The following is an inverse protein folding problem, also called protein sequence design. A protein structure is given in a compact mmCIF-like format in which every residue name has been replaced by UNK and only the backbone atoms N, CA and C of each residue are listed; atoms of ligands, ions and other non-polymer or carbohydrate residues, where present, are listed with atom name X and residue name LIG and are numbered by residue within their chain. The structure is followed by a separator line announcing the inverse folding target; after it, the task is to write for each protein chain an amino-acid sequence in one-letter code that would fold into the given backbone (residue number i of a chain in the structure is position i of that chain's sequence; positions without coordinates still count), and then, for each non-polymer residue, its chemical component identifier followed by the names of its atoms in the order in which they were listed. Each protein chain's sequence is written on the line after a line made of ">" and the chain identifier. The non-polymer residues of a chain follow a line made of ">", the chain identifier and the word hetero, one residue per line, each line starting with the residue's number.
data_IF_356957172191
#
_entry.id   IF_356957172191
#
_cell.length_a   1.000
_cell.length_b   1.000
_cell.length_c   1.000
_cell.angle_alpha   90.00
_cell.angle_beta   90.00
_cell.angle_gamma   90.00
#
_symmetry.space_group_name_H-M   'P 1'
#
loop_
_entity.id
_entity.type
_entity.pdbx_description
1 polymer ?
#
# COMPACT_ATOMS: atom_id res chain seq x y z
N UNK A 1 -41.54 28.05 15.43
CA UNK A 1 -40.39 28.32 16.48
C UNK A 1 -39.70 27.10 17.51
N UNK A 2 -39.71 25.95 16.58
CA UNK A 2 -39.34 24.90 17.44
C UNK A 2 -37.43 24.06 17.07
N UNK A 3 -36.70 24.44 17.67
CA UNK A 3 -35.42 23.69 17.16
C UNK A 3 -35.60 22.25 17.05
N UNK A 4 -34.65 21.95 15.64
CA UNK A 4 -33.67 20.48 15.82
C UNK A 4 -32.76 20.66 15.61
N UNK A 5 -31.46 20.48 17.02
CA UNK A 5 -30.71 20.15 17.21
C UNK A 5 -30.07 19.22 16.96
N UNK A 6 -29.29 18.82 15.81
CA UNK A 6 -28.00 17.92 15.82
C UNK A 6 -28.12 16.75 16.80
N UNK A 7 -28.50 15.60 16.14
CA UNK A 7 -28.82 14.51 16.62
C UNK A 7 -27.36 14.04 16.19
N UNK A 8 -26.28 13.81 17.49
CA UNK A 8 -24.94 12.78 17.66
C UNK A 8 -25.10 11.99 16.55
N UNK A 9 -24.76 11.33 15.55
CA UNK A 9 -25.01 10.24 15.00
C UNK A 9 -24.04 8.87 16.14
N UNK A 10 -24.81 8.15 16.73
CA UNK A 10 -24.48 7.32 17.36
C UNK A 10 -23.42 6.52 16.42
N UNK A 11 -22.09 5.76 16.55
CA UNK A 11 -21.73 5.06 15.99
C UNK A 11 -22.88 3.35 15.55
N UNK A 12 -22.71 3.01 14.46
CA UNK A 12 -23.65 1.47 14.87
C UNK A 12 -23.07 0.70 15.25
N UNK A 13 -23.60 -0.27 15.82
CA UNK A 13 -23.23 -1.21 16.92
C UNK A 13 -22.55 -2.70 15.71
N UNK A 14 -21.07 -2.37 15.84
CA UNK A 14 -19.96 -2.94 14.81
C UNK A 14 -19.12 -2.22 14.07
N UNK A 15 -18.92 -0.80 14.93
CA UNK A 15 -17.66 -0.43 14.73
C UNK A 15 -16.27 -0.86 15.28
N UNK A 16 -15.79 -2.24 14.98
CA UNK A 16 -14.48 -2.16 15.85
C UNK A 16 -13.44 -0.99 16.58
N UNK A 17 -13.95 -0.86 17.98
CA UNK A 17 -13.25 0.80 18.54
C UNK A 17 -11.80 0.20 18.25
N UNK A 18 -11.13 1.37 17.37
CA UNK A 18 -9.76 1.22 16.98
C UNK A 18 -9.08 1.77 18.18
N UNK A 19 -8.05 1.82 18.36
CA UNK A 19 -7.09 2.24 18.97
C UNK A 19 -7.03 3.77 19.46
N UNK A 20 -7.12 4.40 20.30
CA UNK A 20 -7.16 5.81 20.79
C UNK A 20 -6.07 6.33 21.95
N UNK A 21 -5.72 7.71 21.84
CA UNK A 21 -4.90 8.14 22.84
C UNK A 21 -6.04 9.55 23.23
N UNK A 22 -6.72 9.81 24.04
CA UNK A 22 -7.28 10.67 24.39
C UNK A 22 -8.19 11.32 23.06
N UNK A 23 -8.90 9.94 23.08
CA UNK A 23 -9.92 10.05 21.58
C UNK A 23 -9.36 10.44 20.25
N UNK A 24 -8.34 10.40 20.16
CA UNK A 24 -7.72 10.97 18.68
C UNK A 24 -7.28 9.09 18.40
N UNK A 25 -7.37 8.63 17.35
CA UNK A 25 -7.00 7.41 16.89
C UNK A 25 -5.21 7.53 16.93
N UNK A 26 -4.77 6.31 17.04
CA UNK A 26 -3.58 6.11 16.94
C UNK A 26 -2.82 6.16 15.77
N UNK A 27 -3.77 5.39 14.74
CA UNK A 27 -3.23 5.71 13.08
C UNK A 27 -3.68 7.02 12.65
N UNK A 28 -4.20 7.64 12.88
CA UNK A 28 -4.14 9.15 12.57
C UNK A 28 -3.48 10.39 13.15
N UNK A 29 -2.87 9.77 14.47
CA UNK A 29 -1.82 10.34 15.17
C UNK A 29 -0.60 9.82 14.68
N UNK A 30 0.05 8.41 13.97
CA UNK A 30 1.19 8.61 13.77
C UNK A 30 1.13 9.04 12.38
N UNK A 31 0.17 8.77 11.76
CA UNK A 31 0.30 9.43 10.14
C UNK A 31 0.29 11.08 10.23
N UNK A 32 0.09 11.73 10.98
CA UNK A 32 0.41 13.34 10.92
C UNK A 32 1.64 13.54 11.56
N UNK A 33 2.36 12.86 12.78
CA UNK A 33 3.43 12.71 13.12
C UNK A 33 4.67 12.15 12.25
N UNK A 34 4.39 11.00 11.39
CA UNK A 34 5.00 10.30 10.35
C UNK A 34 5.38 11.26 9.41
N UNK A 35 4.13 12.18 8.80
CA UNK A 35 4.35 13.18 7.90
C UNK A 35 5.25 14.71 8.22
N UNK A 36 5.17 15.07 9.04
CA UNK A 36 6.14 15.66 9.58
C UNK A 36 7.27 15.35 9.64
N UNK A 37 7.80 14.00 10.41
CA UNK A 37 9.04 13.49 10.22
C UNK A 37 9.75 13.56 9.16
N UNK A 38 8.34 12.51 7.98
CA UNK A 38 8.88 12.34 6.65
C UNK A 38 9.82 13.71 5.99
N UNK A 39 8.50 15.01 6.02
CA UNK A 39 8.75 16.20 5.63
C UNK A 39 10.07 16.17 6.03
N UNK A 40 10.33 16.79 6.92
CA UNK A 40 11.73 17.47 7.57
C UNK A 40 13.08 16.74 7.36
N UNK A 41 13.06 15.16 7.17
CA UNK A 41 14.01 14.27 6.35
C UNK A 41 14.18 14.55 4.62
N UNK A 42 12.73 14.96 4.34
CA UNK A 42 13.39 15.04 2.87
C UNK A 42 13.62 16.51 2.54
N UNK A 43 13.15 17.56 3.50
CA UNK A 43 13.51 18.72 3.13
C UNK A 43 15.30 19.20 4.15
N UNK A 44 15.29 18.27 4.85
CA UNK A 44 16.97 18.02 5.52
C UNK A 44 18.07 17.42 4.44
N UNK A 45 17.56 16.36 2.59
CA UNK A 45 18.02 15.69 2.13
C UNK A 45 18.64 14.51 2.82
N UNK A 46 18.27 13.62 4.01
CA UNK A 46 18.30 13.10 4.41
C UNK A 46 18.34 11.77 3.94
N UNK A 47 17.43 11.75 2.70
CA UNK A 47 16.29 10.52 1.94
C UNK A 47 16.37 11.06 0.77
N UNK A 48 17.13 9.59 -0.06
CA UNK A 48 17.33 9.32 -1.94
C UNK A 48 16.12 9.55 -1.88
N UNK A 49 15.61 9.16 -3.57
CA UNK A 49 14.50 8.89 -3.91
C UNK A 49 13.55 7.92 -3.46
N UNK A 50 14.53 6.69 -3.70
CA UNK A 50 13.74 5.24 -3.27
C UNK A 50 13.43 5.52 -1.46
N UNK A 51 14.55 6.09 -0.46
CA UNK A 51 14.29 6.21 0.95
C UNK A 51 13.07 6.76 1.05
N UNK A 52 12.92 7.87 0.50
CA UNK A 52 11.82 8.76 0.34
C UNK A 52 10.81 8.39 0.49
N UNK A 53 10.28 7.50 -0.87
CA UNK A 53 9.40 6.38 -1.11
C UNK A 53 8.97 5.61 -0.52
N UNK A 54 10.26 4.75 0.55
CA UNK A 54 10.10 3.87 1.56
C UNK A 54 9.62 4.20 2.21
N UNK A 55 9.94 5.41 3.30
CA UNK A 55 9.61 6.05 4.68
C UNK A 55 8.61 7.02 4.31
N UNK A 56 7.90 7.16 3.41
CA UNK A 56 6.59 7.47 3.38
C UNK A 56 5.41 6.69 3.62
N UNK A 57 5.52 5.37 3.10
CA UNK A 57 4.69 4.19 3.31
C UNK A 57 4.46 3.89 4.83
N UNK A 58 5.62 3.41 5.83
CA UNK A 58 5.04 2.60 6.97
C UNK A 58 5.24 4.21 7.96
N UNK A 59 5.40 5.75 7.54
CA UNK A 59 5.06 7.18 8.53
C UNK A 59 3.81 7.22 7.92
N UNK A 60 2.97 7.12 6.53
CA UNK A 60 2.05 7.70 6.62
C UNK A 60 0.63 6.90 5.63
N UNK A 61 1.10 6.20 4.73
CA UNK A 61 0.44 5.05 3.81
C UNK A 61 -0.06 4.18 4.63
N UNK A 62 0.49 3.08 5.52
CA UNK A 62 0.22 2.38 6.21
C UNK A 62 -1.13 2.77 7.26
N UNK A 63 -0.63 3.71 8.03
CA UNK A 63 -1.61 3.72 9.46
C UNK A 63 -2.95 4.40 8.74
N UNK A 64 -2.72 5.26 7.62
CA UNK A 64 -4.09 5.60 6.96
C UNK A 64 -4.62 4.54 6.35
N UNK A 65 -4.46 3.52 5.75
CA UNK A 65 -4.85 2.41 5.21
C UNK A 65 -5.69 1.66 6.34
N UNK A 66 -4.41 1.38 7.53
CA UNK A 66 -5.07 0.69 8.79
C UNK A 66 -6.09 1.84 9.08
N UNK A 67 -6.37 2.64 9.05
CA UNK A 67 -7.54 3.69 9.76
C UNK A 67 -8.83 3.21 9.00
N UNK A 68 -8.83 3.55 7.61
CA UNK A 68 -9.87 2.90 6.66
C UNK A 68 -10.45 1.87 6.36
N UNK A 69 -9.18 0.94 6.64
CA UNK A 69 -9.14 -0.72 6.24
C UNK A 69 -10.12 -1.65 7.19
N UNK A 70 -9.26 -1.46 8.16
CA UNK A 70 -9.82 -1.99 10.10
C UNK A 70 -11.30 -1.67 10.51
N UNK A 71 -12.61 -2.34 10.06
CA UNK A 71 -13.57 -1.72 10.53
C UNK A 71 -14.79 -2.99 10.99
N UNK A 72 -15.72 -3.22 11.20
CA UNK A 72 -16.55 -4.14 12.09
C UNK A 72 -16.01 -5.92 11.52
N UNK A 73 -15.92 -6.22 10.63
CA UNK A 73 -14.77 -7.64 10.01
C UNK A 73 -14.17 -7.83 11.08
N UNK A 74 -12.98 -7.10 11.52
CA UNK A 74 -11.71 -7.57 11.99
C UNK A 74 -12.76 -7.92 13.39
N UNK A 75 -12.64 -9.18 13.33
CA UNK A 75 -13.65 -9.88 14.94
C UNK A 75 -12.34 -11.37 15.63
N UNK A 76 -12.43 -11.40 16.44
CA UNK A 76 -11.69 -12.83 17.57
C UNK A 76 -10.19 -12.28 17.26
N UNK A 77 -9.15 -13.59 16.78
CA UNK A 77 -7.75 -13.23 16.75
C UNK A 77 -7.46 -12.32 15.64
N UNK A 78 -8.22 -12.31 14.67
CA UNK A 78 -7.63 -10.97 13.78
C UNK A 78 -8.20 -9.66 14.10
N UNK A 79 -8.75 -9.07 15.30
CA UNK A 79 -8.67 -7.89 16.04
C UNK A 79 -7.76 -8.09 16.48
N UNK A 80 -7.47 -8.88 17.67
CA UNK A 80 -6.03 -8.63 18.52
C UNK A 80 -4.78 -8.17 17.66
N UNK A 81 -4.42 -9.20 16.70
CA UNK A 81 -3.06 -8.90 16.11
C UNK A 81 -3.51 -7.41 15.14
N UNK A 82 -4.46 -7.48 14.52
CA UNK A 82 -4.67 -5.72 13.86
C UNK A 82 -4.36 -4.57 15.18
N UNK A 83 -4.82 -4.75 16.42
CA UNK A 83 -4.88 -3.97 17.33
C UNK A 83 -3.52 -3.66 17.82
N UNK A 84 -2.62 -5.21 18.39
CA UNK A 84 -1.10 -4.84 18.48
C UNK A 84 -0.28 -4.33 17.45
N UNK A 85 -0.33 -4.57 16.04
CA UNK A 85 -0.28 -3.81 15.13
C UNK A 85 -0.39 -2.45 14.67
N UNK A 86 -1.65 -2.01 15.03
CA UNK A 86 -1.63 -0.69 15.36
C UNK A 86 -1.06 0.08 16.67
N UNK A 87 -0.86 -0.56 17.51
CA UNK A 87 -0.02 -0.06 18.61
C UNK A 87 1.34 -0.07 18.36
N UNK A 88 2.37 -0.97 17.73
CA UNK A 88 3.36 -1.26 17.10
C UNK A 88 3.79 -0.36 15.95
N UNK A 89 2.77 -0.20 15.49
CA UNK A 89 3.21 0.86 13.96
C UNK A 89 3.87 1.87 13.87
N UNK A 90 4.01 2.89 14.99
CA UNK A 90 4.43 4.07 15.19
C UNK A 90 6.18 4.01 15.81
N UNK A 91 6.25 2.96 16.61
CA UNK A 91 7.16 2.40 17.05
C UNK A 91 8.23 1.74 15.72
N UNK A 92 7.46 0.67 14.86
CA UNK A 92 8.18 0.35 13.78
C UNK A 92 8.14 0.73 13.01
N UNK A 93 7.11 1.59 12.56
CA UNK A 93 7.88 2.64 11.50
C UNK A 93 8.92 3.65 11.72
N UNK A 94 9.13 4.25 12.69
CA UNK A 94 10.25 5.00 13.53
C UNK A 94 11.44 4.21 13.10
N UNK A 95 11.66 2.94 13.86
CA UNK A 95 13.26 1.91 14.12
C UNK A 95 13.19 1.77 12.25
N UNK A 96 12.80 1.61 11.60
CA UNK A 96 12.58 1.38 9.88
C UNK A 96 12.67 2.54 9.79
N UNK A 97 12.31 4.17 9.55
CA UNK A 97 13.50 5.09 8.78
C UNK A 97 14.64 4.77 9.67
N UNK A 98 14.86 4.93 11.14
CA UNK A 98 15.96 5.15 11.60
C UNK A 98 17.06 4.38 11.01
N UNK A 99 16.57 3.05 10.49
CA UNK A 99 17.72 2.01 9.97
C UNK A 99 17.86 2.32 8.43
N UNK A 100 17.17 3.24 7.68
CA UNK A 100 17.83 3.86 6.57
C UNK A 100 19.26 4.84 6.46
N UNK A 101 18.93 5.51 7.83
CA UNK A 101 20.09 6.62 8.02
C UNK A 101 21.44 5.87 7.93
N UNK A 102 21.64 4.33 8.39
CA UNK A 102 22.78 3.50 8.40
C UNK A 102 23.09 3.24 7.26
N UNK A 103 24.60 3.21 6.84
CA UNK A 103 24.89 2.29 5.48
C UNK A 103 24.24 1.19 5.76
N UNK A 104 24.49 0.39 4.25
CA UNK A 104 23.96 -0.97 3.95
C UNK A 104 25.41 -2.02 4.75
N UNK A 105 25.09 -3.16 4.80
CA UNK A 105 25.60 -3.86 5.48
C UNK A 105 25.92 -3.91 7.00
N UNK A 106 24.98 -3.08 7.69
CA UNK A 106 25.18 -2.85 9.20
C UNK A 106 24.06 -3.91 9.56
N UNK A 107 24.36 -4.41 10.80
CA UNK A 107 23.89 -5.83 11.28
C UNK A 107 22.43 -4.97 12.71
N UNK A 108 23.31 -3.54 12.80
CA UNK A 108 22.12 -2.50 13.25
C UNK A 108 20.86 -1.92 12.38
N UNK A 109 21.21 -1.44 10.97
CA UNK A 109 20.28 -1.41 10.23
C UNK A 109 19.01 -2.40 10.43
N UNK A 110 19.63 -3.71 9.97
CA UNK A 110 18.89 -5.12 10.05
C UNK A 110 18.06 -5.20 11.14
N UNK A 111 18.58 -4.86 12.40
CA UNK A 111 17.94 -4.95 13.77
C UNK A 111 16.76 -4.01 14.14
N UNK A 112 17.38 -2.75 13.48
CA UNK A 112 16.42 -1.71 13.89
C UNK A 112 15.31 -1.86 12.88
N UNK A 113 15.08 -2.32 11.56
CA UNK A 113 13.91 -3.14 11.08
C UNK A 113 12.98 -3.96 11.15
N UNK A 114 13.32 -4.90 12.79
CA UNK A 114 13.15 -6.27 12.50
C UNK A 114 12.07 -5.60 13.04
N UNK A 115 11.69 -4.34 13.52
CA UNK A 115 10.44 -4.58 14.52
C UNK A 115 9.21 -4.31 13.40
N UNK A 116 9.13 -3.38 12.73
CA UNK A 116 8.88 -2.69 11.27
C UNK A 116 8.19 -5.09 10.61
N UNK A 117 9.25 -5.60 10.67
CA UNK A 117 8.57 -6.71 10.01
C UNK A 117 7.98 -7.73 11.11
N UNK A 118 7.78 -7.36 12.36
CA UNK A 118 6.85 -7.63 13.67
C UNK A 118 5.44 -7.39 13.31
N UNK A 119 5.43 -5.71 12.78
CA UNK A 119 4.32 -4.95 12.74
C UNK A 119 3.55 -5.73 11.31
N UNK A 120 3.97 -5.86 9.79
CA UNK A 120 3.92 -6.18 9.41
C UNK A 120 3.53 -7.88 9.08
N UNK A 121 4.55 -8.83 9.78
CA UNK A 121 3.95 -9.95 10.18
C UNK A 121 2.87 -10.20 10.82
N UNK A 122 2.32 -8.99 11.93
CA UNK A 122 0.63 -9.25 12.92
C UNK A 122 0.11 -8.77 11.73
N UNK A 123 -0.15 -8.21 10.58
CA UNK A 123 -0.85 -7.80 9.39
C UNK A 123 -0.89 -8.85 8.90
N UNK A 124 -0.06 -10.00 8.54
CA UNK A 124 -0.40 -10.80 7.88
C UNK A 124 -1.16 -11.59 8.77
N UNK A 125 -1.00 -11.90 9.67
CA UNK A 125 -1.27 -12.95 10.51
C UNK A 125 -2.87 -12.46 10.41
N UNK A 126 -3.37 -11.38 10.96
CA UNK A 126 -4.88 -10.87 10.81
C UNK A 126 -5.33 -11.35 9.57
N UNK A 127 -4.42 -11.22 8.55
CA UNK A 127 -5.46 -11.97 6.60
C UNK A 127 -5.42 -12.86 6.91
N UNK A 128 -4.64 -14.05 7.76
CA UNK A 128 -4.70 -15.32 7.43
C UNK A 128 -5.89 -15.41 8.73
N UNK A 129 -5.89 -15.39 9.81
CA UNK A 129 -7.10 -15.59 10.65
C UNK A 129 -8.65 -14.81 9.73
N UNK A 130 -8.51 -14.33 9.37
CA UNK A 130 -9.90 -13.78 8.40
C UNK A 130 -9.88 -14.79 7.42
N UNK A 131 -8.91 -15.09 6.55
CA UNK A 131 -9.51 -15.95 5.51
C UNK A 131 -10.28 -17.53 6.04
N UNK A 132 -9.41 -18.11 7.02
CA UNK A 132 -9.93 -18.94 7.81
C UNK A 132 -11.64 -18.78 8.27
N UNK A 133 -11.76 -17.57 8.65
CA UNK A 133 -13.05 -17.56 9.50
C UNK A 133 -13.90 -17.10 8.45
N UNK A 134 -13.85 -16.64 7.06
CA UNK A 134 -14.68 -16.30 6.12
C UNK A 134 -15.02 -17.93 5.19
N UNK A 135 -16.40 -17.98 5.04
CA UNK A 135 -16.83 -19.54 4.37
C UNK A 135 -17.07 -19.36 2.55
N UNK A 136 -16.86 -17.76 2.58
CA UNK A 136 -17.54 -17.08 1.46
C UNK A 136 -16.61 -16.11 1.07
N UNK A 137 -16.15 -16.59 -0.94
CA UNK A 137 -15.43 -15.67 -0.95
C UNK A 137 -15.84 -14.21 -0.96
N UNK A 138 -15.20 -12.87 -0.55
CA UNK A 138 -15.78 -11.59 0.03
C UNK A 138 -14.86 -11.22 -0.48
N UNK A 139 -14.50 -10.28 -1.97
CA UNK A 139 -13.65 -9.91 -2.79
C UNK A 139 -13.30 -8.48 -2.05
N UNK A 140 -13.66 -7.66 -1.25
CA UNK A 140 -13.35 -6.28 -1.15
C UNK A 140 -11.99 -6.75 -0.02
N UNK A 141 -13.13 -7.50 1.24
CA UNK A 141 -11.84 -7.56 2.39
C UNK A 141 -11.01 -8.24 1.74
N UNK A 142 -10.87 -9.75 0.50
CA UNK A 142 -10.16 -10.62 0.12
C UNK A 142 -8.59 -9.88 -0.60
N UNK A 143 -9.46 -8.68 -1.51
CA UNK A 143 -7.99 -7.91 -1.74
C UNK A 143 -7.24 -7.01 -0.53
N UNK A 144 -8.39 -6.67 0.82
CA UNK A 144 -7.78 -6.05 1.94
C UNK A 144 -6.54 -6.75 2.63
N UNK A 145 -7.13 -7.84 2.91
CA UNK A 145 -6.17 -9.44 3.47
C UNK A 145 -4.95 -8.76 2.40
N UNK A 146 -5.22 -9.75 1.00
CA UNK A 146 -3.33 -9.86 0.67
C UNK A 146 -3.07 -8.57 0.80
N UNK A 147 -3.23 -7.04 0.71
CA UNK A 147 -2.43 -6.02 1.11
C UNK A 147 -2.15 -6.37 2.44
N UNK A 148 -2.65 -6.86 3.58
CA UNK A 148 -2.13 -7.16 4.73
C UNK A 148 -0.83 -8.03 4.94
N UNK A 149 -1.67 -9.01 3.94
CA UNK A 149 -0.32 -10.60 3.74
C UNK A 149 1.01 -9.59 3.23
N UNK A 150 0.85 -8.74 1.69
CA UNK A 150 1.97 -8.31 1.12
C UNK A 150 3.02 -7.61 1.84
N UNK A 151 2.45 -6.91 2.80
CA UNK A 151 3.52 -5.84 3.08
C UNK A 151 4.42 -6.51 3.75
N UNK A 152 4.08 -8.00 4.67
CA UNK A 152 5.20 -8.09 4.71
C UNK A 152 6.45 -8.57 3.97
N UNK A 153 6.15 -8.79 2.59
CA UNK A 153 6.73 -8.83 1.89
C UNK A 153 7.74 -7.56 1.59
N UNK A 154 7.46 -6.80 1.99
CA UNK A 154 8.22 -5.36 1.77
C UNK A 154 9.29 -4.89 2.90
N UNK A 155 8.88 -5.59 3.67
CA UNK A 155 9.43 -5.27 4.98
C UNK A 155 10.48 -6.63 5.38
N UNK A 156 10.49 -8.10 4.65
CA UNK A 156 11.44 -8.72 4.42
C UNK A 156 12.64 -8.35 3.59
N UNK A 157 11.91 -8.33 1.85
CA UNK A 157 12.88 -7.27 1.42
C UNK A 157 14.13 -5.99 1.67
N UNK A 158 13.48 -5.57 2.43
CA UNK A 158 14.29 -4.31 3.14
C UNK A 158 15.29 -5.14 4.42
N UNK A 159 14.65 -6.29 5.28
CA UNK A 159 15.86 -6.95 5.95
C UNK A 159 17.05 -7.23 4.93
N UNK A 160 16.50 -7.96 3.81
CA UNK A 160 17.39 -8.85 2.75
C UNK A 160 18.51 -7.61 2.04
N UNK A 161 17.51 -6.51 1.79
CA UNK A 161 18.42 -5.30 1.62
C UNK A 161 19.36 -4.54 2.40
N UNK A 162 19.34 -4.73 3.92
CA UNK A 162 20.03 -4.29 5.15
C UNK A 162 21.52 -5.64 5.02
N UNK A 163 20.91 -6.22 4.93
CA UNK A 163 21.75 -7.87 4.95
C UNK A 163 22.28 -8.05 3.60
N UNK A 164 22.69 -7.12 2.71
CA UNK A 164 23.35 -7.43 1.27
C UNK A 164 22.47 -9.27 1.20
N UNK A 165 21.48 -9.62 1.13
CA UNK A 165 21.31 -10.72 0.64
C UNK A 165 20.46 -10.81 -0.54
N UNK A 166 21.47 -10.29 -1.21
CA UNK A 166 20.57 -10.04 -3.20
C UNK A 166 20.50 -11.11 -3.71
N UNK A 167 20.83 -12.20 -3.52
CA UNK A 167 20.84 -13.56 -4.48
C UNK A 167 21.32 -13.49 -5.75
N UNK A 168 21.10 -13.27 -6.73
CA UNK A 168 21.15 -12.98 -8.16
C UNK A 168 21.22 -11.77 -8.68
N UNK A 169 19.83 -11.10 -8.04
CA UNK A 169 19.69 -9.44 -8.57
C UNK A 169 20.34 -8.24 -7.76
N UNK A 170 20.99 -7.42 -8.69
CA UNK A 170 21.02 -6.11 -7.97
C UNK A 170 20.56 -5.48 -6.60
N UNK A 171 21.50 -5.06 -6.00
CA UNK A 171 21.03 -4.63 -4.56
C UNK A 171 20.11 -3.35 -4.54
N UNK A 172 19.71 -2.77 -5.42
CA UNK A 172 18.75 -1.46 -5.79
C UNK A 172 17.68 -2.48 -5.94
N UNK A 173 17.75 -3.72 -6.54
CA UNK A 173 16.96 -4.09 -7.31
C UNK A 173 15.87 -4.76 -5.49
N UNK A 174 16.27 -5.34 -4.64
CA UNK A 174 15.40 -5.11 -3.58
C UNK A 174 15.11 -4.44 -2.77
N UNK A 175 16.15 -3.31 -2.69
CA UNK A 175 15.39 -1.78 -2.20
C UNK A 175 14.31 -1.50 -2.69
N UNK A 176 14.27 -1.43 -3.92
CA UNK A 176 12.89 -1.21 -5.20
C UNK A 176 11.86 -2.40 -4.87
N UNK A 177 12.57 -3.73 -4.33
CA UNK A 177 11.13 -4.52 -4.00
C UNK A 177 10.49 -4.70 -2.43
N UNK A 178 11.02 -3.49 -1.69
CA UNK A 178 10.83 -3.38 -0.56
C UNK A 178 9.76 -2.46 -0.66
N UNK A 179 10.17 -1.21 -1.53
CA UNK A 179 9.38 -0.22 -2.05
C UNK A 179 7.57 -0.65 -2.46
N UNK A 180 7.96 -1.51 -3.32
CA UNK A 180 6.91 -2.18 -4.32
C UNK A 180 6.07 -3.05 -3.80
N UNK A 181 6.53 -3.55 -2.92
CA UNK A 181 5.48 -4.33 -1.67
C UNK A 181 4.78 -3.70 -1.14
N UNK A 182 4.79 -2.37 -0.59
CA UNK A 182 4.27 -1.30 0.37
C UNK A 182 3.54 -0.61 -0.48
N UNK A 183 3.77 -0.50 -1.75
CA UNK A 183 2.42 0.32 -2.71
C UNK A 183 1.73 -0.65 -3.60
N UNK A 184 2.00 -1.46 -4.51
CA UNK A 184 1.39 -2.53 -5.37
C UNK A 184 1.09 -3.80 -4.50
N UNK A 185 1.68 -3.93 -3.79
CA UNK A 185 1.74 -5.15 -2.50
C UNK A 185 0.82 -4.56 -1.84
N UNK A 186 0.42 -3.30 -0.85
CA UNK A 186 0.07 -3.10 0.20
C UNK A 186 -1.36 -2.37 -0.18
N UNK A 187 -0.90 -0.87 -0.62
CA UNK A 187 -1.61 0.00 -1.04
C UNK A 187 -2.55 0.26 -1.54
N UNK A 188 -2.12 -1.01 -3.21
CA UNK A 188 -3.12 -0.97 -3.99
C UNK A 188 -4.26 -1.86 -4.14
N UNK A 189 -4.15 -2.96 -3.56
CA UNK A 189 -5.20 -4.18 -2.64
C UNK A 189 -6.35 -3.57 -1.33
N UNK A 190 -5.52 -2.64 -0.79
CA UNK A 190 -6.27 -2.30 0.00
C UNK A 190 -7.14 -0.97 -0.34
N UNK A 191 -7.17 -0.19 -1.15
CA UNK A 191 -7.65 0.79 -2.26
C UNK A 191 -8.30 0.11 -3.20
N UNK A 192 -8.48 -1.48 -3.70
CA UNK A 192 -9.30 -1.67 -4.51
C UNK A 192 -10.32 -2.57 -3.70
N UNK A 193 -9.90 -3.28 -2.33
CA UNK A 193 -10.84 -3.46 -0.91
C UNK A 193 -11.93 -1.98 -1.02
N UNK A 194 -11.55 -1.18 -0.24
CA UNK A 194 -11.95 0.25 -0.13
C UNK A 194 -13.16 0.65 -1.52
N UNK A 195 -12.93 0.71 -2.30
CA UNK A 195 -13.38 0.75 -3.69
C UNK A 195 -14.63 -0.23 -3.71
N UNK A 196 -14.37 -1.47 -3.36
CA UNK A 196 -15.18 -2.71 -3.72
C UNK A 196 -16.50 -2.55 -2.75
N UNK A 197 -15.58 -2.12 -1.32
CA UNK A 197 -16.76 -1.87 -0.16
C UNK A 197 -17.44 -0.45 -0.69
N UNK A 198 -17.25 0.64 -1.27
CA UNK A 198 -17.99 1.33 -1.37
C UNK A 198 -19.30 1.48 -2.68
N UNK A 199 -18.81 0.62 -3.47
CA UNK A 199 -19.49 0.23 -4.55
C UNK A 199 -20.77 -1.16 -4.58
N UNK A 200 -20.10 -1.68 -3.13
CA UNK A 200 -20.97 -2.88 -3.46
C UNK A 200 -20.27 -4.04 -4.15
N UNK A 201 -19.34 -3.96 -4.86
CA UNK A 201 -18.99 -4.17 -6.21
C UNK A 201 -18.79 -6.07 -5.81
N UNK A 202 -20.08 -6.81 -6.45
CA UNK A 202 -19.96 -8.20 -6.49
C UNK A 202 -20.02 -8.42 -8.46
N UNK A 203 -19.57 -7.53 -9.23
CA UNK A 203 -19.79 -7.92 -11.11
C UNK A 203 -18.14 -8.60 -11.48
N UNK A 204 -18.67 -10.00 -12.39
CA UNK A 204 -17.97 -10.71 -12.85
C UNK A 204 -16.19 -9.52 -13.20
N UNK A 205 -16.71 -8.79 -13.45
CA UNK A 205 -15.34 -7.80 -13.86
C UNK A 205 -14.53 -7.00 -13.11
N UNK A 206 -15.39 -6.57 -11.61
CA UNK A 206 -14.68 -6.23 -10.62
C UNK A 206 -13.89 -7.08 -10.25
N UNK A 207 -14.07 -8.44 -10.02
CA UNK A 207 -13.46 -9.80 -9.64
C UNK A 207 -12.40 -10.50 -10.25
N UNK A 208 -12.31 -9.84 -11.21
CA UNK A 208 -10.62 -10.04 -12.70
C UNK A 208 -9.99 -9.17 -12.50
N UNK A 209 -10.65 -7.18 -12.09
CA UNK A 209 -10.12 -6.63 -11.54
C UNK A 209 -9.18 -6.97 -10.87
N UNK A 210 -9.51 -7.58 -9.33
CA UNK A 210 -9.29 -7.70 -8.46
C UNK A 210 -8.24 -9.17 -8.10
N UNK A 211 -8.55 -9.93 -8.79
CA UNK A 211 -7.80 -11.43 -9.13
C UNK A 211 -6.40 -11.05 -9.74
N UNK A 212 -6.42 -10.09 -10.81
CA UNK A 212 -5.44 -9.31 -11.36
C UNK A 212 -4.11 -8.70 -10.34
N UNK A 213 -4.86 -7.90 -9.51
CA UNK A 213 -4.47 -6.98 -8.30
C UNK A 213 -3.83 -7.79 -7.45
N UNK A 214 -4.31 -8.81 -6.98
CA UNK A 214 -3.74 -9.82 -5.98
C UNK A 214 -2.82 -10.94 -6.42
N UNK A 215 -3.13 -11.28 -7.53
CA UNK A 215 -1.48 -12.43 -8.12
C UNK A 215 -0.99 -11.52 -8.86
N UNK A 216 -0.62 -9.91 -9.36
CA UNK A 216 -0.05 -9.34 -10.02
C UNK A 216 1.64 -9.24 -9.65
N UNK A 217 1.87 -8.59 -8.38
CA UNK A 217 3.08 -8.36 -7.52
C UNK A 217 3.93 -9.41 -7.37
N UNK A 218 3.09 -10.51 -7.17
CA UNK A 218 3.64 -11.95 -7.39
C UNK A 218 4.41 -12.29 -8.55
N UNK A 219 3.66 -12.37 -9.23
CA UNK A 219 3.97 -12.99 -10.72
C UNK A 219 4.87 -11.77 -11.24
N UNK A 220 4.96 -10.74 -11.12
CA UNK A 220 5.83 -9.88 -11.78
C UNK A 220 7.27 -9.63 -11.54
N UNK A 221 7.37 -10.08 -9.68
CA UNK A 221 8.67 -10.55 -8.74
C UNK A 221 9.10 -11.60 -9.56
N UNK A 222 8.49 -12.86 -9.78
CA UNK A 222 8.38 -13.96 -10.28
C UNK A 222 9.07 -13.95 -11.55
N UNK A 223 8.75 -13.23 -12.58
CA UNK A 223 9.16 -12.82 -14.02
C UNK A 223 10.62 -11.92 -13.70
N UNK A 224 10.71 -10.57 -12.80
CA UNK A 224 12.01 -10.23 -12.75
C UNK A 224 12.81 -11.48 -12.38
N UNK A 225 12.65 -12.17 -11.58
CA UNK A 225 13.40 -12.94 -10.73
C UNK A 225 14.04 -14.14 -11.92
N UNK A 226 13.20 -14.50 -12.87
CA UNK A 226 13.14 -16.10 -13.47
C UNK A 226 12.96 -16.29 -15.04
N UNK A 227 12.53 -14.87 -15.42
CA UNK A 227 11.96 -15.20 -17.15
C UNK A 227 11.60 -13.60 -17.48
N UNK A 228 12.62 -12.51 -18.64
CA UNK A 228 12.07 -11.80 -18.89
C UNK A 228 10.37 -12.08 -19.77
N UNK A 229 10.42 -13.01 -20.03
CA UNK A 229 8.78 -13.38 -20.82
C UNK A 229 7.71 -12.94 -19.95
N UNK A 230 8.20 -13.82 -19.00
CA UNK A 230 7.15 -13.68 -17.63
C UNK A 230 6.66 -12.43 -17.13
N UNK A 231 8.02 -11.99 -17.07
CA UNK A 231 7.66 -10.36 -16.59
C UNK A 231 7.21 -10.04 -17.68
N UNK A 232 7.30 -9.38 -18.60
CA UNK A 232 6.69 -9.04 -19.80
C UNK A 232 5.09 -8.93 -19.85
N UNK A 233 4.43 -10.40 -19.76
CA UNK A 233 3.50 -10.67 -19.99
C UNK A 233 2.73 -10.69 -18.77
N UNK A 234 3.39 -10.75 -17.34
CA UNK A 234 3.18 -10.33 -16.09
C UNK A 234 3.00 -8.60 -16.03
N UNK A 235 3.64 -7.89 -16.67
CA UNK A 235 3.42 -6.75 -16.33
C UNK A 235 2.20 -6.13 -17.57
N UNK A 236 1.99 -6.45 -18.80
CA UNK A 236 1.11 -6.41 -19.47
C UNK A 236 -0.05 -6.66 -19.23
N UNK A 237 -0.45 -7.82 -18.54
CA UNK A 237 -1.79 -8.36 -17.60
C UNK A 237 -1.94 -7.15 -16.61
N UNK A 238 -0.79 -6.93 -16.02
CA UNK A 238 -1.23 -5.55 -14.57
C UNK A 238 -1.44 -4.89 -15.00
N UNK A 239 -1.14 -4.03 -15.86
CA UNK A 239 -1.06 -2.55 -16.85
C UNK A 239 -3.25 -2.61 -17.42
N UNK A 240 -3.47 -3.84 -18.23
CA UNK A 240 -4.20 -3.82 -18.67
C UNK A 240 -5.55 -4.06 -17.61
N UNK A 241 -5.24 -4.50 -16.76
CA UNK A 241 -5.97 -4.70 -15.14
C UNK A 241 -6.36 -3.78 -14.67
N UNK A 242 -5.54 -2.75 -14.31
CA UNK A 242 -5.46 -1.51 -13.16
C UNK A 242 -6.29 -0.51 -14.47
N UNK A 243 -6.08 -0.65 -15.57
CA UNK A 243 -6.82 0.40 -16.41
C UNK A 243 -7.99 0.46 -16.30
N UNK A 244 -9.04 -0.29 -16.73
CA UNK A 244 -10.21 -0.66 -16.12
C UNK A 244 -10.33 -0.14 -14.58
N UNK A 245 -10.40 -0.67 -13.61
CA UNK A 245 -9.75 -0.39 -12.25
C UNK A 245 -10.08 1.32 -12.19
N UNK A 246 -8.93 1.85 -12.56
CA UNK A 246 -9.08 3.41 -12.70
C UNK A 246 -10.30 4.23 -13.45
N UNK A 247 -10.89 3.64 -14.34
CA UNK A 247 -12.09 3.68 -15.09
C UNK A 247 -13.44 3.68 -14.29
N UNK A 248 -13.52 2.60 -13.73
CA UNK A 248 -14.37 2.27 -12.55
C UNK A 248 -14.38 3.56 -11.45
N UNK A 249 -13.34 3.65 -10.92
CA UNK A 249 -13.11 4.78 -9.88
C UNK A 249 -13.75 5.94 -10.48
N UNK A 250 -13.06 6.21 -11.55
CA UNK A 250 -13.14 8.03 -12.04
C UNK A 250 -14.69 7.93 -12.54
N UNK A 251 -15.36 6.74 -13.03
CA UNK A 251 -17.02 6.88 -13.77
C UNK A 251 -18.17 6.55 -12.15
N UNK A 252 -17.76 5.60 -11.15
CA UNK A 252 -18.60 5.64 -10.11
C UNK A 252 -18.39 5.90 -8.89
N UNK A 253 -16.75 5.91 -8.83
CA UNK A 253 -16.79 6.98 -7.10
C UNK A 253 -16.88 7.94 -8.15
N UNK A 254 -15.90 8.60 -7.88
CA UNK A 254 -15.50 10.64 -8.00
C UNK A 254 -16.47 10.95 -8.46
N UNK A 255 -17.74 11.10 -9.05
CA UNK A 255 -18.92 11.61 -9.11
C UNK A 255 -20.01 11.32 -7.84
N UNK A 256 -19.55 11.11 -7.30
CA UNK A 256 -20.91 10.93 -5.79
C UNK A 256 -19.79 11.14 -4.67
N UNK A 257 -18.65 11.40 -4.57
CA UNK A 257 -18.04 11.90 -3.54
C UNK A 257 -17.72 13.50 -3.05
N UNK A 258 -17.31 13.88 -1.99
CA UNK A 258 -16.81 15.12 -1.46
C UNK A 258 -15.87 15.83 -2.92
N UNK A 259 -16.35 17.14 -2.98
CA UNK A 259 -14.83 17.27 -4.60
C UNK A 259 -13.57 17.54 -3.95
N UNK A 260 -13.23 17.22 -2.84
CA UNK A 260 -11.93 17.09 -2.49
C UNK A 260 -11.62 15.72 -2.42
N UNK A 261 -12.25 14.62 -2.03
CA UNK A 261 -12.55 12.92 -2.00
C UNK A 261 -11.93 12.68 -3.52
N UNK A 262 -13.16 13.00 -4.35
CA UNK A 262 -13.05 13.02 -5.81
C UNK A 262 -11.83 13.21 -6.84
N UNK A 263 -11.46 14.71 -6.33
CA UNK A 263 -10.40 14.75 -6.60
C UNK A 263 -8.91 13.74 -6.56
N UNK A 264 -8.72 13.45 -5.32
CA UNK A 264 -7.37 12.50 -4.51
C UNK A 264 -8.09 11.23 -5.28
N UNK A 265 -8.99 10.87 -5.50
CA UNK A 265 -9.21 9.62 -5.77
C UNK A 265 -9.36 9.34 -7.43
N UNK A 266 -9.53 10.29 -8.30
CA UNK A 266 -9.58 10.81 -9.45
C UNK A 266 -7.73 10.85 -10.02
N UNK A 267 -7.04 11.24 -9.15
CA UNK A 267 -5.68 11.23 -9.57
C UNK A 267 -4.87 10.25 -9.36
N UNK A 268 -5.41 9.27 -8.56
CA UNK A 268 -5.15 8.04 -8.06
C UNK A 268 -5.25 7.28 -8.85
N UNK A 269 -6.82 7.39 -9.79
CA UNK A 269 -7.53 6.23 -10.68
C UNK A 269 -6.57 6.79 -11.95
N UNK A 270 -6.15 7.76 -12.42
CA UNK A 270 -5.22 8.40 -13.78
C UNK A 270 -3.92 7.64 -13.28
N UNK A 271 -3.02 8.02 -12.33
CA UNK A 271 -1.33 8.17 -11.66
C UNK A 271 -1.34 6.77 -12.12
N UNK A 272 -1.80 5.70 -11.46
CA UNK A 272 -1.77 4.25 -11.37
C UNK A 272 -1.59 3.86 -13.26
N UNK A 273 -2.96 3.65 -13.77
CA UNK A 273 -2.59 3.12 -15.54
C UNK A 273 -1.25 3.75 -16.29
N UNK A 274 -0.76 5.70 -16.03
CA UNK A 274 0.12 5.86 -17.24
C UNK A 274 1.41 5.06 -16.20
N UNK A 275 1.46 5.24 -14.87
CA UNK A 275 2.72 4.37 -14.39
C UNK A 275 3.21 3.36 -15.01
N UNK A 276 1.61 2.50 -14.60
CA UNK A 276 2.10 1.24 -15.66
C UNK A 276 2.68 1.21 -16.87
N UNK A 277 1.96 2.17 -18.00
CA UNK A 277 2.51 2.05 -18.69
C UNK A 277 4.16 2.76 -18.78
N UNK A 278 4.75 3.25 -18.48
CA UNK A 278 6.37 3.50 -18.20
C UNK A 278 6.57 2.19 -17.71
N UNK A 279 6.35 0.81 -16.67
CA UNK A 279 6.85 -0.21 -16.51
C UNK A 279 6.84 -1.19 -17.49
N UNK A 280 5.79 -1.42 -18.28
CA UNK A 280 5.65 -2.17 -19.52
C UNK A 280 6.29 -1.99 -20.51
N UNK A 281 7.00 -0.11 -20.75
CA UNK A 281 8.10 0.74 -22.14
C UNK A 281 8.92 -0.33 -20.94
N UNK A 282 9.22 -0.19 -19.48
CA UNK A 282 10.91 -0.66 -19.03
C UNK A 282 11.24 -2.02 -19.56
N UNK A 283 9.85 -3.07 -18.72
CA UNK A 283 9.99 -4.36 -19.54
C UNK A 283 10.26 -4.73 -20.68
N UNK A 284 9.74 -4.32 -21.75
CA UNK A 284 9.66 -4.19 -23.14
C UNK A 284 11.13 -3.85 -23.80
N UNK A 285 11.53 -3.16 -23.17
CA UNK A 285 13.10 -2.17 -23.20
C UNK A 285 13.66 -3.42 -22.74
N UNK A 286 14.00 -4.27 -21.46
CA UNK A 286 14.80 -5.14 -21.09
C UNK A 286 14.67 -6.25 -21.92
N UNK A 287 13.25 -6.51 -22.31
CA UNK A 287 13.35 -8.17 -23.02
C UNK A 287 13.39 -7.52 -24.59
N UNK A 288 13.30 -6.53 -24.76
CA UNK A 288 14.19 -6.56 -26.60
C UNK A 288 15.50 -6.26 -26.80
N UNK A 289 15.88 -5.63 -25.31
CA UNK A 289 17.48 -4.88 -25.77
C UNK A 289 17.35 -3.59 -26.51
N UNK A 290 16.83 -3.12 -26.99
CA UNK A 290 15.70 -1.55 -26.92
C UNK A 290 15.80 -0.61 -26.48
N UNK A 291 16.98 0.13 -25.82
CA UNK A 291 16.87 1.52 -25.03
C UNK A 291 15.78 2.44 -25.20
N UNK A 292 14.57 2.48 -24.17
CA UNK A 292 13.15 3.36 -24.67
C UNK A 292 13.60 4.53 -23.79
N UNK A 293 15.24 4.92 -23.29
CA UNK A 293 15.13 6.14 -22.62
C UNK A 293 14.64 5.55 -20.91
N UNK A 294 14.49 4.57 -20.68
CA UNK A 294 13.84 4.01 -19.16
C UNK A 294 15.19 3.79 -18.95
N UNK A 295 15.56 4.62 -18.07
CA UNK A 295 16.75 3.91 -17.08
C UNK A 295 16.14 3.62 -15.70
N UNK A 296 16.83 2.84 -14.80
CA UNK A 296 16.41 2.62 -13.55
C UNK A 296 16.06 3.77 -12.82
N UNK A 297 17.07 5.11 -13.33
CA UNK A 297 16.94 6.63 -12.30
C UNK A 297 15.47 7.24 -12.40
N UNK A 298 15.73 6.80 -13.85
CA UNK A 298 14.17 7.66 -14.69
C UNK A 298 13.25 6.45 -14.17
N UNK A 299 13.09 5.28 -14.35
CA UNK A 299 11.69 4.75 -13.53
C UNK A 299 11.52 4.82 -11.88
N UNK A 300 12.48 5.35 -10.97
CA UNK A 300 12.61 5.70 -10.07
C UNK A 300 11.80 7.03 -9.76
N UNK A 301 12.40 8.25 -10.54
CA UNK A 301 11.82 9.64 -10.85
C UNK A 301 10.52 9.84 -11.08
N UNK A 302 10.03 8.94 -12.09
CA UNK A 302 8.37 9.08 -12.87
C UNK A 302 7.54 7.34 -12.52
N UNK A 303 7.85 6.85 -12.92
CA UNK A 303 7.10 5.56 -12.13
C UNK A 303 6.78 5.35 -10.93
N UNK A 304 8.13 5.65 -10.02
CA UNK A 304 8.59 5.40 -8.22
C UNK A 304 6.79 6.92 -8.11
N UNK A 305 7.53 8.23 -8.69
CA UNK A 305 6.71 9.08 -7.79
C UNK A 305 5.45 9.11 -8.17
N UNK A 306 5.02 8.64 -9.49
CA UNK A 306 3.28 8.53 -9.89
C UNK A 306 2.76 7.64 -8.82
N UNK A 307 3.65 6.42 -8.35
CA UNK A 307 2.82 5.37 -7.42
C UNK A 307 3.05 5.88 -6.27
N UNK A 308 3.87 6.66 -5.97
CA UNK A 308 4.01 6.89 -4.30
C UNK A 308 3.26 8.31 -4.05
N UNK A 309 3.37 9.40 -4.78
CA UNK A 309 2.35 10.80 -4.47
C UNK A 309 0.82 10.18 -5.39
N UNK A 310 0.93 9.91 -6.86
CA UNK A 310 0.13 10.16 -7.33
C UNK A 310 -1.07 9.42 -6.90
N UNK A 311 -0.55 7.82 -6.92
CA UNK A 311 -1.47 6.82 -6.89
C UNK A 311 -1.90 6.35 -4.92
N UNK A 312 -0.29 5.92 -4.13
CA UNK A 312 -0.43 6.07 -2.93
C UNK A 312 -0.90 6.81 -1.96
N UNK A 313 -0.67 8.08 -1.89
CA UNK A 313 -1.01 9.01 -1.26
C UNK A 313 -2.24 9.52 -1.48
N UNK A 314 -2.73 9.65 -2.77
CA UNK A 314 -4.20 10.68 -2.97
C UNK A 314 -5.47 9.67 -2.85
N UNK A 315 -4.56 7.97 -2.69
CA UNK A 315 -5.91 7.09 -2.60
C UNK A 315 -5.91 7.06 -0.99
N UNK A 316 -5.25 6.78 -0.40
CA UNK A 316 -4.66 6.63 0.89
C UNK A 316 -5.77 8.13 1.91
N UNK A 317 -5.43 9.14 1.30
CA UNK A 317 -6.34 10.49 1.64
C UNK A 317 -7.65 10.51 1.25
N UNK A 318 -7.71 10.22 0.23
CA UNK A 318 -9.10 9.85 -0.59
C UNK A 318 -10.05 9.53 0.07
N UNK A 319 -9.54 7.85 0.34
CA UNK A 319 -10.34 7.12 1.25
C UNK A 319 -10.44 7.56 3.24
N UNK A 320 -9.02 7.78 3.45
CA UNK A 320 -9.30 8.65 4.49
C UNK A 320 -10.59 9.66 4.99
N UNK A 321 -10.81 11.03 3.93
CA UNK A 321 -11.77 11.51 4.15
C UNK A 321 -13.18 11.12 4.01
N UNK A 322 -13.61 9.94 3.77
CA UNK A 322 -15.11 9.21 3.95
C UNK A 322 -14.66 7.94 3.62
N UNK A 323 -14.54 7.35 4.96
CA UNK A 323 -14.59 5.87 4.94
C UNK A 323 -15.50 5.31 4.66
N UNK A 324 -15.90 4.00 3.46
CA UNK A 324 -16.47 3.27 3.22
C UNK A 324 -17.26 2.03 4.14
#
# INVERSE_FOLDING_TARGET
>A
MSDRVGESRTPAPGSVAQPTIRNIAVTDLSAVLGAVIWLALTAAGELDAIERALALAPFVLVPLALRTAVTGAFQGPARRFTTAAIWLQPVGAFLLVASLIFPSLSPLAAGLAVPWLAVTGLLGLAALARIRTRETLVLPETAIDAGFAYVSVGAVALLLAHLDLTFWFDPVIIRLTAVHFHYAGFVLPVAAGLTGRYLDAHSRGFRAVVGVILVGPALIAVGIAFSPVVEVVAVSLFTVAVAPFGVVVLRRVVPTCSRLQGALLGIAAVALPVSMTLALGYGISTFTGRSLGLTISTMVTLHGSLNAFGFGLCATLGWRLAVP
#
